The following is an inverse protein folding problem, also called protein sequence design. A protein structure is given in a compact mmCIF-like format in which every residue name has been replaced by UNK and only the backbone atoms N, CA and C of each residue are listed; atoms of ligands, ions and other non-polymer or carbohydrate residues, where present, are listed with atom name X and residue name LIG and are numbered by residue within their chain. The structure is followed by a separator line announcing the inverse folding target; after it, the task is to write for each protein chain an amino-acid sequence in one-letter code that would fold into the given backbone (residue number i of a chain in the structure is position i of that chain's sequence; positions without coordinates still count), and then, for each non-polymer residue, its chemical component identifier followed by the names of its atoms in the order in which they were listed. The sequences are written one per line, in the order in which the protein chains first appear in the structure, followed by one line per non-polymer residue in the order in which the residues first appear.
data_IF_906731092695
#
_entry.id   IF_906731092695
#
_cell.length_a   1.000
_cell.length_b   1.000
_cell.length_c   1.000
_cell.angle_alpha   90.00
_cell.angle_beta   90.00
_cell.angle_gamma   90.00
#
_symmetry.space_group_name_H-M   'P 1'
#
loop_
_entity.id
_entity.type
_entity.pdbx_description
1 polymer ?
#
# COMPACT_ATOMS: atom_id res chain seq x y z
N UNK A 1 -13.90 5.94 -24.29
CA UNK A 1 -13.93 5.76 -23.47
C UNK A 1 -13.45 4.86 -22.80
N UNK A 2 -12.23 4.46 -22.13
CA UNK A 2 -11.42 3.16 -21.34
C UNK A 2 -12.53 2.79 -20.28
N UNK A 3 -12.67 1.69 -20.32
CA UNK A 3 -13.77 1.17 -19.69
C UNK A 3 -13.38 1.24 -18.18
N UNK A 4 -14.35 1.76 -17.12
CA UNK A 4 -14.27 1.79 -15.98
C UNK A 4 -14.62 0.44 -15.09
N UNK A 5 -13.31 -0.11 -14.59
CA UNK A 5 -13.82 -1.52 -13.94
C UNK A 5 -14.44 -1.30 -12.57
N UNK A 6 -15.42 -2.36 -11.95
CA UNK A 6 -16.06 -1.79 -10.60
C UNK A 6 -16.41 -2.58 -10.30
N UNK A 7 -16.12 -4.26 -10.55
CA UNK A 7 -15.73 -5.58 -10.21
C UNK A 7 -14.77 -5.44 -9.07
N UNK A 8 -14.44 -6.55 -8.04
CA UNK A 8 -13.26 -6.82 -7.17
C UNK A 8 -11.94 -6.98 -8.28
N UNK A 9 -11.19 -5.74 -7.99
CA UNK A 9 -9.95 -5.44 -9.42
C UNK A 9 -8.74 -6.56 -9.24
N UNK A 10 -8.58 -7.62 -7.60
CA UNK A 10 -7.94 -8.77 -7.37
C UNK A 10 -8.26 -9.74 -8.37
N UNK A 11 -9.75 -10.45 -8.89
CA UNK A 11 -9.84 -11.27 -9.58
C UNK A 11 -9.81 -10.70 -11.25
N UNK A 12 -9.93 -9.39 -11.62
CA UNK A 12 -9.35 -9.15 -12.90
C UNK A 12 -8.23 -9.29 -13.86
N UNK A 13 -8.29 -10.55 -14.66
CA UNK A 13 -7.01 -10.60 -15.77
C UNK A 13 -6.06 -10.07 -15.48
N UNK A 14 -6.30 -8.86 -15.82
CA UNK A 14 -5.16 -7.30 -16.24
C UNK A 14 -4.69 -6.93 -15.30
N UNK A 15 -4.96 -6.70 -13.94
CA UNK A 15 -4.35 -6.80 -12.61
C UNK A 15 -3.67 -7.78 -12.67
N UNK A 16 -3.87 -9.61 -12.43
CA UNK A 16 -2.70 -10.48 -13.12
C UNK A 16 -1.70 -9.96 -13.62
N UNK A 17 -1.75 -9.72 -14.85
CA UNK A 17 -1.21 -9.24 -16.02
C UNK A 17 -0.05 -8.36 -15.62
N UNK A 18 -0.82 -6.99 -14.86
CA UNK A 18 -0.01 -5.97 -14.50
C UNK A 18 0.81 -6.50 -13.68
N UNK A 19 0.44 -7.30 -12.44
CA UNK A 19 1.07 -7.76 -11.17
C UNK A 19 2.62 -8.59 -12.44
N UNK A 20 2.17 -9.83 -13.04
CA UNK A 20 3.62 -10.42 -13.78
C UNK A 20 3.90 -9.24 -14.17
N UNK A 21 3.70 -8.65 -15.03
CA UNK A 21 5.11 -7.44 -15.43
C UNK A 21 5.38 -6.87 -14.56
N UNK A 22 5.15 -6.33 -13.61
CA UNK A 22 5.73 -5.50 -12.58
C UNK A 22 6.83 -6.81 -11.79
N UNK A 23 6.50 -7.81 -11.43
CA UNK A 23 7.50 -8.48 -10.98
C UNK A 23 8.24 -9.06 -11.99
N UNK A 24 7.73 -9.41 -13.00
CA UNK A 24 8.91 -10.46 -14.16
C UNK A 24 9.52 -9.50 -14.56
N UNK A 25 9.08 -8.30 -15.52
CA UNK A 25 9.97 -7.73 -16.39
C UNK A 25 10.58 -6.18 -16.49
N UNK A 26 9.67 -5.66 -15.46
CA UNK A 26 9.90 -4.03 -14.70
C UNK A 26 11.16 -3.86 -13.89
N UNK A 27 12.11 -3.05 -14.45
CA UNK A 27 12.93 -3.02 -13.42
C UNK A 27 13.04 -2.11 -12.51
N UNK A 28 13.01 -2.45 -11.03
CA UNK A 28 12.59 -1.72 -10.28
C UNK A 28 13.73 -0.96 -9.98
N UNK A 29 13.71 0.30 -9.00
CA UNK A 29 14.92 1.44 -8.78
C UNK A 29 15.38 1.00 -7.62
N UNK A 30 16.74 0.83 -7.57
CA UNK A 30 17.45 0.80 -6.22
C UNK A 30 17.37 2.26 -5.72
N UNK A 31 16.65 2.14 -4.25
CA UNK A 31 16.37 3.30 -3.31
C UNK A 31 17.28 3.31 -2.11
N UNK A 32 17.85 4.03 -1.07
CA UNK A 32 17.18 3.81 0.28
C UNK A 32 16.79 3.07 1.21
N UNK A 33 15.45 3.33 0.78
CA UNK A 33 14.10 3.59 1.26
C UNK A 33 12.83 2.77 0.66
N UNK A 34 12.31 2.03 0.66
CA UNK A 34 10.94 1.70 0.27
C UNK A 34 9.84 2.01 1.53
N UNK A 35 8.53 3.20 0.62
CA UNK A 35 7.57 3.26 1.76
C UNK A 35 6.26 2.87 1.06
N UNK A 36 5.95 1.90 1.35
CA UNK A 36 4.68 1.06 0.80
C UNK A 36 3.34 1.85 1.46
N UNK A 37 2.21 2.32 0.86
CA UNK A 37 1.01 2.74 1.21
C UNK A 37 -0.26 2.30 0.44
N UNK A 38 -1.41 1.87 1.27
CA UNK A 38 -2.49 1.86 0.40
C UNK A 38 -3.17 2.41 -0.79
N UNK A 39 -3.67 1.85 -1.65
CA UNK A 39 -4.52 2.58 -2.60
C UNK A 39 -5.22 3.31 -2.22
N UNK A 40 -5.87 3.67 -3.46
CA UNK A 40 -6.94 4.79 -3.04
C UNK A 40 -8.30 4.79 -3.77
N UNK A 41 -9.50 5.44 -3.22
CA UNK A 41 -10.40 5.39 -3.85
C UNK A 41 -10.62 6.35 -5.30
N UNK A 42 -9.81 7.68 -5.53
CA UNK A 42 -9.33 8.07 -6.43
C UNK A 42 -8.18 7.81 -6.77
N UNK A 43 -8.43 7.80 -8.27
CA UNK A 43 -7.31 7.46 -8.97
C UNK A 43 -6.82 8.92 -10.39
N UNK A 44 -5.90 9.07 -10.80
CA UNK A 44 -4.40 8.60 -10.54
C UNK A 44 -4.48 8.58 -8.62
N UNK A 45 -3.70 7.99 -8.33
CA UNK A 45 -3.67 7.61 -6.69
C UNK A 45 -3.10 9.09 -6.50
N UNK A 46 -2.31 9.48 -6.81
CA UNK A 46 -1.47 10.88 -6.69
C UNK A 46 -2.52 12.15 -6.51
N UNK A 47 -3.42 12.11 -7.31
CA UNK A 47 -4.84 13.06 -6.92
C UNK A 47 -4.95 12.81 -5.61
N UNK A 48 -5.07 11.37 -5.32
CA UNK A 48 -5.54 11.15 -3.89
C UNK A 48 -5.42 12.50 -2.54
N UNK A 49 -6.84 13.37 -1.98
CA UNK A 49 -6.63 13.95 -1.20
C UNK A 49 -5.72 13.04 -0.07
N UNK A 50 -5.57 11.62 0.42
CA UNK A 50 -4.60 11.10 1.25
C UNK A 50 -3.44 10.94 0.80
N UNK A 51 -3.15 10.94 -0.76
CA UNK A 51 -2.39 10.61 -1.25
C UNK A 51 -1.18 11.82 -1.38
N UNK A 52 -2.02 12.90 -1.74
CA UNK A 52 -1.20 14.32 -1.58
C UNK A 52 -0.30 14.59 -0.16
N UNK A 53 -1.34 14.47 1.46
CA UNK A 53 -1.10 14.55 2.67
C UNK A 53 0.38 13.72 2.61
N UNK A 54 0.29 12.26 2.59
CA UNK A 54 1.18 11.19 2.12
C UNK A 54 2.56 11.67 1.67
N UNK A 55 2.56 12.23 1.06
CA UNK A 55 3.59 12.55 -0.23
C UNK A 55 4.14 13.50 0.33
N UNK A 56 3.25 14.68 0.44
CA UNK A 56 3.87 15.78 1.08
C UNK A 56 4.42 15.52 2.58
N UNK A 57 3.94 14.65 3.17
CA UNK A 57 4.65 14.34 4.33
C UNK A 57 6.35 13.23 4.50
N UNK A 58 6.34 12.84 3.62
CA UNK A 58 7.61 12.25 2.86
C UNK A 58 8.33 12.55 1.93
N UNK A 59 8.00 14.13 1.36
CA UNK A 59 9.24 14.95 1.21
C UNK A 59 9.39 15.50 1.97
N UNK A 60 9.02 16.62 3.10
CA UNK A 60 8.87 17.17 3.94
C UNK A 60 10.23 16.73 4.66
N UNK A 61 11.27 15.21 4.52
CA UNK A 61 12.07 14.30 5.23
C UNK A 61 13.00 14.23 4.55
N UNK A 62 12.44 13.59 3.06
CA UNK A 62 13.38 12.64 2.38
C UNK A 62 13.08 13.72 0.93
N UNK A 63 14.70 13.63 0.13
CA UNK A 63 14.51 13.70 -1.22
C UNK A 63 13.86 12.55 -2.21
N UNK A 64 13.48 13.08 -3.44
CA UNK A 64 12.94 12.34 -3.91
C UNK A 64 13.96 10.83 -4.73
N UNK A 65 15.08 11.16 -4.57
CA UNK A 65 16.23 9.96 -4.99
C UNK A 65 16.48 9.07 -3.54
N UNK A 66 15.88 9.23 -2.41
CA UNK A 66 16.43 8.55 -1.38
C UNK A 66 14.89 7.50 -0.73
N UNK A 67 14.30 7.62 -1.53
CA UNK A 67 12.37 6.59 -1.79
C UNK A 67 12.39 6.16 -2.84
N UNK A 68 11.88 5.12 -2.79
CA UNK A 68 10.81 4.29 -3.92
C UNK A 68 9.75 4.09 -2.77
N UNK A 69 8.37 5.50 -4.18
CA UNK A 69 7.11 4.98 -3.48
C UNK A 69 6.35 3.96 -3.89
N UNK A 70 5.72 2.86 -2.72
CA UNK A 70 4.89 1.68 -3.55
C UNK A 70 3.49 1.53 -3.18
N UNK A 71 2.67 1.99 -4.37
CA UNK A 71 0.86 1.84 -3.68
C UNK A 71 0.88 0.25 -3.71
N UNK A 72 -0.25 -0.03 -2.97
CA UNK A 72 -0.35 -1.58 -3.00
C UNK A 72 -1.91 -1.86 -2.23
N UNK A 73 -2.53 -2.65 -2.60
CA UNK A 73 -4.22 -2.94 -2.24
C UNK A 73 -4.68 -3.61 -2.91
N UNK A 74 -6.25 -3.45 -2.91
CA UNK A 74 -6.69 -3.97 -3.96
C UNK A 74 -6.36 -4.29 -5.71
N UNK A 75 -5.44 -3.53 -5.62
CA UNK A 75 -4.45 -3.68 -7.43
C UNK A 75 -3.65 -4.40 -7.50
N UNK A 76 -2.81 -5.18 -6.09
CA UNK A 76 -1.71 -5.37 -6.00
C UNK A 76 -0.54 -4.37 -6.13
N UNK A 77 0.58 -4.72 -5.69
CA UNK A 77 1.72 -3.80 -5.76
C UNK A 77 1.92 -2.99 -7.24
N UNK A 78 2.02 -1.47 -6.55
CA UNK A 78 2.49 -0.66 -8.16
C UNK A 78 3.77 0.58 -7.85
N UNK A 79 4.48 0.32 -8.32
CA UNK A 79 5.75 1.59 -8.52
C UNK A 79 4.94 3.00 -8.49
N UNK A 80 4.96 3.93 -7.36
CA UNK A 80 4.10 5.04 -8.00
C UNK A 80 4.30 5.76 -9.59
N UNK A 81 5.36 5.98 -10.10
CA UNK A 81 5.33 5.93 -11.53
C UNK A 81 5.12 5.45 -12.15
N UNK A 82 4.44 4.24 -12.27
CA UNK A 82 3.29 3.37 -12.88
C UNK A 82 1.66 3.63 -12.81
N UNK A 83 1.47 4.50 -11.59
CA UNK A 83 0.27 4.61 -11.27
C UNK A 83 -0.88 5.28 -12.55
N UNK A 84 -0.62 5.68 -13.62
CA UNK A 84 -1.38 5.73 -15.20
C UNK A 84 -1.07 4.85 -16.25
N UNK A 85 -0.42 3.39 -15.51
CA UNK A 85 -0.46 2.41 -16.24
C UNK A 85 -1.60 1.46 -16.11
N UNK A 86 -2.20 0.69 -17.32
CA UNK A 86 -3.53 0.17 -17.12
C UNK A 86 -3.00 -1.25 -16.60
N UNK A 87 -3.92 -1.26 -15.78
CA UNK A 87 -5.20 -1.10 -15.04
C UNK A 87 -5.38 -0.13 -14.24
N UNK A 88 -4.34 0.49 -13.46
CA UNK A 88 -4.19 1.40 -12.22
C UNK A 88 -4.65 2.48 -12.10
N UNK A 89 -5.14 3.24 -13.44
CA UNK A 89 -5.68 4.22 -13.63
C UNK A 89 -7.15 3.72 -14.09
N UNK A 90 -7.65 2.79 -14.22
CA UNK A 90 -9.19 2.21 -14.73
C UNK A 90 -9.86 2.17 -14.00
N UNK A 91 -10.20 1.80 -12.90
CA UNK A 91 -10.73 0.98 -11.52
C UNK A 91 -11.18 1.90 -10.76
N UNK A 92 -12.51 1.90 -10.32
CA UNK A 92 -13.42 2.23 -8.66
C UNK A 92 -14.08 1.06 -7.96
N UNK A 93 -13.02 0.32 -7.30
CA UNK A 93 -13.46 -0.09 -6.05
C UNK A 93 -13.50 0.03 -4.68
N UNK A 94 -14.00 0.09 -3.63
CA UNK A 94 -13.82 -0.09 -2.13
C UNK A 94 -14.18 -1.62 -1.39
N UNK A 95 -12.86 -2.35 -1.22
CA UNK A 95 -13.25 -3.21 -0.36
C UNK A 95 -13.87 -2.63 1.33
N UNK A 96 -14.13 -1.91 1.72
CA UNK A 96 -14.56 -1.77 2.82
C UNK A 96 -15.77 -1.47 2.74
N UNK A 97 -17.19 -1.67 1.71
CA UNK A 97 -17.98 -1.42 1.30
C UNK A 97 -18.15 -3.01 1.06
N UNK A 98 -17.98 -3.84 0.92
CA UNK A 98 -17.87 -5.25 0.47
C UNK A 98 -18.41 -6.26 1.80
N UNK A 99 -19.65 -6.73 1.89
CA UNK A 99 -19.82 -7.79 3.33
C UNK A 99 -19.87 -9.13 3.09
N UNK A 100 -18.89 -9.28 1.70
CA UNK A 100 -18.95 -10.54 1.44
C UNK A 100 -17.79 -11.19 2.01
N UNK A 101 -17.49 -12.27 3.42
CA UNK A 101 -16.67 -12.40 4.09
C UNK A 101 -15.68 -13.20 2.94
N UNK A 102 -16.08 -14.15 2.38
CA UNK A 102 -15.42 -14.90 0.82
C UNK A 102 -14.27 -13.75 -0.11
N UNK A 103 -15.15 -12.46 -0.39
CA UNK A 103 -14.38 -11.82 -1.14
C UNK A 103 -12.90 -10.99 -0.30
N UNK A 104 -13.47 -10.92 1.00
CA UNK A 104 -12.68 -10.00 1.87
C UNK A 104 -11.29 -11.41 1.92
N UNK A 105 -11.30 -12.52 2.61
CA UNK A 105 -10.57 -13.81 2.41
C UNK A 105 -9.58 -13.86 1.40
N UNK A 106 -10.68 -13.68 0.24
CA UNK A 106 -9.52 -13.52 -1.59
C UNK A 106 -8.73 -12.59 -1.34
N UNK A 107 -9.56 -11.70 -1.44
CA UNK A 107 -8.53 -10.28 -1.20
C UNK A 107 -7.39 -10.52 -0.13
N UNK A 108 -7.51 -11.05 0.67
CA UNK A 108 -6.26 -11.14 1.86
C UNK A 108 -5.36 -11.98 1.13
N UNK A 109 -5.57 -13.50 0.90
CA UNK A 109 -4.85 -14.06 -0.03
C UNK A 109 -4.42 -13.63 -1.64
N UNK A 110 -4.85 -13.04 -2.40
CA UNK A 110 -4.39 -12.77 -3.35
C UNK A 110 -3.10 -11.45 -3.24
N UNK A 111 -3.87 -10.52 -2.69
CA UNK A 111 -3.36 -9.66 -1.74
C UNK A 111 -1.93 -10.06 -1.05
N UNK A 112 -2.00 -10.84 -0.26
CA UNK A 112 -0.40 -11.55 0.08
C UNK A 112 0.38 -11.69 -0.80
N UNK A 113 -0.35 -12.96 -1.59
CA UNK A 113 0.77 -13.53 -2.76
C UNK A 113 1.10 -12.37 -3.43
N UNK A 114 0.72 -11.69 -3.66
CA UNK A 114 1.23 -10.61 -5.04
C UNK A 114 2.31 -9.27 -3.64
N UNK A 115 2.45 -9.15 -2.72
CA UNK A 115 3.06 -9.12 -1.91
C UNK A 115 4.29 -9.30 -1.95
N UNK A 116 4.19 -10.68 -1.47
CA UNK A 116 4.94 -11.39 -1.01
C UNK A 116 6.08 -11.70 -2.29
N UNK A 117 5.79 -11.81 -3.86
CA UNK A 117 6.14 -11.78 -4.89
C UNK A 117 7.31 -10.12 -5.01
N UNK A 118 6.51 -9.10 -4.86
CA UNK A 118 7.06 -8.06 -5.12
C UNK A 118 8.55 -7.82 -3.93
N UNK A 119 8.04 -8.20 -2.78
CA UNK A 119 9.13 -8.44 -1.65
C UNK A 119 10.26 -9.08 -1.96
N UNK A 120 10.07 -9.96 -2.20
CA UNK A 120 10.98 -11.22 -2.59
C UNK A 120 12.23 -10.87 -4.30
N UNK A 121 11.25 -9.73 -4.60
CA UNK A 121 11.95 -9.35 -6.23
C UNK A 121 12.85 -8.32 -5.76
N UNK A 122 12.40 -7.50 -4.66
CA UNK A 122 12.81 -6.13 -4.00
C UNK A 122 14.11 -6.42 -2.79
N UNK A 123 14.19 -7.55 -2.58
CA UNK A 123 14.70 -8.24 -1.44
C UNK A 123 16.22 -7.63 -1.58
N UNK A 124 17.24 -6.82 -2.55
CA UNK A 124 18.39 -6.40 -2.81
C UNK A 124 18.30 -5.25 -3.56
N UNK A 125 17.01 -4.23 -3.80
CA UNK A 125 16.66 -3.14 -4.25
C UNK A 125 16.78 -1.60 -2.91
N UNK A 126 16.05 -2.65 -1.91
CA UNK A 126 15.95 -1.13 -0.84
C UNK A 126 16.91 -1.85 0.44
N UNK A 127 17.47 -0.88 1.06
CA UNK A 127 18.23 -0.83 2.07
C UNK A 127 17.15 -0.84 3.71
N UNK A 128 15.98 -0.34 3.70
CA UNK A 128 14.76 -0.11 4.85
C UNK A 128 13.61 -0.23 3.82
N UNK A 129 12.69 -0.87 4.31
CA UNK A 129 11.36 -0.73 4.32
C UNK A 129 9.98 -0.31 5.30
N UNK A 130 9.27 1.03 4.59
CA UNK A 130 8.47 1.06 5.93
C UNK A 130 6.94 1.12 4.97
N UNK A 131 6.13 0.33 5.88
CA UNK A 131 4.80 0.28 5.49
C UNK A 131 3.82 1.34 6.39
N UNK A 132 2.74 1.85 5.55
CA UNK A 132 1.63 3.04 6.39
C UNK A 132 0.30 2.36 5.75
N UNK A 133 0.04 1.18 7.06
CA UNK A 133 -1.18 0.95 6.97
C UNK A 133 -1.97 -0.02 7.92
N UNK A 134 -3.56 -0.28 7.55
CA UNK A 134 -4.65 -0.07 8.43
C UNK A 134 -5.52 -1.68 8.30
N UNK A 135 -6.18 -2.37 8.92
CA UNK A 135 -7.05 -2.93 8.82
C UNK A 135 -6.55 -4.61 7.63
N UNK A 136 -6.78 -5.04 6.82
CA UNK A 136 -6.79 -6.09 6.14
C UNK A 136 -5.78 -6.00 5.34
N UNK A 137 -5.35 -4.67 4.56
CA UNK A 137 -4.27 -4.05 3.94
C UNK A 137 -3.15 -4.47 5.16
N UNK A 138 -2.79 -4.02 6.49
CA UNK A 138 -1.90 -4.17 7.35
C UNK A 138 -1.77 -6.14 7.42
N UNK A 139 -2.37 -6.95 7.54
CA UNK A 139 -3.16 -7.82 7.51
C UNK A 139 -2.11 -8.81 6.93
N UNK A 140 -2.35 -8.91 4.73
CA UNK A 140 -1.72 -8.95 3.93
C UNK A 140 -0.29 -8.84 3.92
N UNK A 141 0.17 -7.05 4.25
CA UNK A 141 1.55 -6.72 4.57
C UNK A 141 2.13 -7.83 5.27
N UNK A 142 1.61 -7.88 6.68
CA UNK A 142 2.46 -8.62 8.01
C UNK A 142 2.38 -10.16 6.94
N UNK A 143 1.55 -10.72 6.74
CA UNK A 143 1.71 -12.11 6.02
C UNK A 143 2.90 -12.05 4.93
N UNK A 144 2.87 -11.51 3.73
CA UNK A 144 3.53 -10.95 2.99
C UNK A 144 4.82 -11.26 3.62
N UNK A 145 5.41 -9.93 3.93
CA UNK A 145 6.57 -9.95 4.67
C UNK A 145 6.94 -11.25 5.68
N UNK A 146 6.49 -11.99 6.21
CA UNK A 146 6.71 -13.13 7.04
C UNK A 146 6.82 -14.46 5.80
N UNK A 147 5.82 -14.81 5.29
CA UNK A 147 6.25 -15.45 3.69
C UNK A 147 7.10 -15.01 2.89
N UNK A 148 7.65 -13.70 2.34
CA UNK A 148 8.99 -13.90 2.01
C UNK A 148 10.15 -13.84 2.41
N UNK A 149 9.59 -13.74 3.88
CA UNK A 149 11.27 -14.00 4.66
C UNK A 149 11.87 -12.20 4.52
N UNK A 150 11.40 -11.31 4.21
CA UNK A 150 11.71 -9.91 3.60
C UNK A 150 11.08 -9.19 5.04
N UNK A 151 11.76 -8.32 6.01
CA UNK A 151 11.24 -7.56 7.35
C UNK A 151 10.97 -6.37 6.66
N UNK A 152 9.76 -5.49 7.20
CA UNK A 152 9.80 -4.05 7.47
C UNK A 152 10.36 -3.46 8.49
N UNK A 153 11.06 -2.63 8.23
CA UNK A 153 11.82 -1.78 9.36
C UNK A 153 10.90 -1.14 9.60
N UNK A 154 9.93 -0.41 9.40
CA UNK A 154 8.73 0.53 10.40
C UNK A 154 7.59 -0.30 9.40
N UNK A 155 6.46 -0.48 10.34
CA UNK A 155 5.23 -1.02 10.54
C UNK A 155 4.51 0.20 11.32
N UNK A 156 3.89 1.17 10.58
CA UNK A 156 2.65 2.19 11.17
C UNK A 156 1.17 2.00 10.73
N UNK A 157 0.48 2.67 11.15
CA UNK A 157 0.90 3.09 12.87
C UNK A 157 1.12 1.72 13.51
N UNK A 158 2.01 2.19 14.90
CA UNK A 158 2.26 0.81 15.28
C UNK A 158 0.48 0.31 16.26
N UNK A 159 0.39 -0.88 16.65
CA UNK A 159 -0.41 -1.12 17.30
C UNK A 159 -1.16 -0.96 18.32
N UNK A 160 -0.29 -0.12 19.05
CA UNK A 160 -0.43 0.70 20.73
C UNK A 160 -1.55 2.00 20.08
N UNK A 161 -1.13 2.50 19.20
CA UNK A 161 -1.85 3.99 18.64
C UNK A 161 -2.77 3.27 18.12
N UNK A 162 -3.15 2.42 16.89
CA UNK A 162 -4.37 1.66 16.69
C UNK A 162 -5.43 0.95 17.52
N UNK A 163 -4.37 0.46 18.78
CA UNK A 163 -5.83 0.58 19.70
C UNK A 163 -6.41 1.45 20.39
N UNK A 164 -5.50 2.88 20.44
CA UNK A 164 -5.72 3.92 21.45
C UNK A 164 -6.57 5.07 20.50
N UNK A 165 -6.57 4.06 19.52
CA UNK A 165 -7.44 5.01 18.46
C UNK A 165 -8.98 4.84 18.03
N UNK A 166 -9.06 3.18 18.44
CA UNK A 166 -10.46 2.19 17.88
C UNK A 166 -11.31 2.75 18.74
N UNK A 167 -12.45 2.92 17.32
CA UNK A 167 -13.77 3.68 17.94
C UNK A 167 -14.84 2.18 17.63
N UNK A 168 -15.04 1.38 18.35
CA UNK A 168 -16.29 0.37 18.10
C UNK A 168 -17.56 0.77 17.67
N UNK A 169 -18.16 1.79 17.88
CA UNK A 169 -19.12 2.02 17.69
C UNK A 169 -19.27 3.04 16.11
N UNK A 170 -18.10 3.12 15.66
CA UNK A 170 -17.97 3.67 14.34
C UNK A 170 -17.78 2.64 13.41
N UNK A 171 -18.57 2.71 12.16
CA UNK A 171 -18.96 1.96 10.64
C UNK A 171 -16.65 1.17 10.83
N UNK A 172 -16.39 1.94 10.90
CA UNK A 172 -14.94 2.00 10.24
C UNK A 172 -13.81 2.09 11.73
N UNK A 173 -13.44 1.12 12.63
CA UNK A 173 -13.51 1.25 13.86
C UNK A 173 -11.86 1.40 14.20
N UNK A 174 -10.72 1.39 13.66
CA UNK A 174 -10.14 1.87 13.39
C UNK A 174 -9.46 3.08 12.28
N UNK A 175 -10.79 3.72 11.93
CA UNK A 175 -10.99 5.14 11.38
C UNK A 175 -9.65 5.32 10.16
N UNK A 176 -9.24 6.44 9.62
CA UNK A 176 -8.53 6.42 8.54
C UNK A 176 -6.99 6.82 9.09
N UNK A 177 -6.51 6.32 7.96
CA UNK A 177 -4.96 6.98 7.82
C UNK A 177 -4.20 8.55 7.73
N UNK A 178 -5.38 9.58 7.43
CA UNK A 178 -5.44 10.70 7.79
C UNK A 178 -5.85 11.52 9.07
N UNK A 179 -6.22 10.56 9.86
CA UNK A 179 -5.94 11.12 11.27
C UNK A 179 -5.12 11.57 11.99
N UNK A 180 -4.68 12.44 12.66
CA UNK A 180 -4.12 13.63 13.03
C UNK A 180 -2.97 12.52 13.93
N UNK A 181 -3.38 11.80 14.90
CA UNK A 181 -2.48 11.07 15.52
C UNK A 181 -1.36 9.99 14.82
N UNK A 182 -1.95 9.11 13.63
CA UNK A 182 -1.63 8.33 12.77
C UNK A 182 -0.45 9.26 11.97
N UNK A 183 -0.92 10.30 11.32
CA UNK A 183 -0.14 10.84 10.40
C UNK A 183 1.07 11.48 11.52
N UNK A 184 1.01 12.13 12.61
CA UNK A 184 2.33 12.58 13.71
C UNK A 184 2.97 11.26 14.03
N UNK A 185 2.19 10.42 14.26
CA UNK A 185 3.16 8.82 14.47
C UNK A 185 3.69 8.27 13.06
N UNK A 186 3.31 8.63 11.91
CA UNK A 186 4.24 8.54 10.66
C UNK A 186 5.04 9.50 10.51
N UNK A 187 4.89 10.88 10.42
CA UNK A 187 5.92 11.99 10.37
C UNK A 187 7.03 11.53 11.22
N UNK A 188 7.17 11.05 12.55
CA UNK A 188 8.00 11.33 13.69
C UNK A 188 8.95 9.63 13.04
N UNK A 189 8.28 8.47 12.77
CA UNK A 189 8.45 6.93 12.22
C UNK A 189 9.52 7.28 10.63
N UNK A 190 9.30 8.18 9.75
CA UNK A 190 9.54 9.19 8.88
C UNK A 190 11.37 9.60 9.16
N UNK A 191 11.05 10.37 10.31
CA UNK A 191 12.48 11.33 10.46
C UNK A 191 13.32 10.30 11.58
N UNK A 192 12.78 9.12 12.04
CA UNK A 192 13.74 8.56 12.76
C UNK A 192 14.41 7.50 11.33
N UNK A 193 13.69 7.02 10.42
CA UNK A 193 14.59 6.35 9.34
C UNK A 193 15.24 7.48 8.16
N UNK A 194 15.19 8.52 9.03
CA UNK A 194 16.83 9.25 8.33
C UNK A 194 17.69 9.50 8.77
N UNK A 195 17.64 8.93 9.88
CA UNK A 195 18.79 8.99 11.02
C UNK A 195 19.33 7.37 10.78
#
# INVERSE_FOLDING_TARGET
MPILLTEPPFYHPAFEEAHQYITGCYRIPKRPLAIFIPCALRKPYSQSPSHRLFRRMISDVFDEEDYHLVIFGTCGTVPAELELMYPFAHYQYMLGKCDDPRIRDDFLEIETSRLERYLRKTTHHYMRRCAYCLGVFREAMIHASERSGVPLDLLLPSNQTIETMRDPDCPFPDGSLSMKEYMDEFRNGLISMKE
#
